data_IF_252679173958
#
_entry.id   IF_252679173958
#
_cell.length_a   1.000
_cell.length_b   1.000
_cell.length_c   1.000
_cell.angle_alpha   90.00
_cell.angle_beta   90.00
_cell.angle_gamma   90.00
#
_symmetry.space_group_name_H-M   'P 1'
#
loop_
_entity.id
_entity.type
_entity.pdbx_description
1 polymer ?
#
# COMPACT_ATOMS: atom_id res chain seq x y z
N UNK A 1 0.10 -6.92 4.82
CA UNK A 1 0.25 -6.90 2.80
C UNK A 1 -0.80 -5.06 2.88
N UNK A 2 -0.53 -4.88 2.21
CA UNK A 2 -0.62 -3.26 1.28
C UNK A 2 -2.34 -2.92 1.45
N UNK A 3 -3.39 -3.67 1.73
CA UNK A 3 -4.61 -3.34 1.89
C UNK A 3 -4.98 -3.03 3.65
N UNK A 4 -4.60 -3.87 4.39
CA UNK A 4 -3.92 -3.57 5.65
C UNK A 4 -3.21 -2.14 5.69
N UNK A 5 -2.25 -1.56 5.51
CA UNK A 5 -1.62 -0.76 5.54
C UNK A 5 -2.55 0.19 5.36
N UNK A 6 -2.95 0.34 4.03
CA UNK A 6 -4.10 1.09 3.10
C UNK A 6 -5.32 1.59 4.17
N UNK A 7 -5.82 0.40 5.02
CA UNK A 7 -6.77 0.81 6.15
C UNK A 7 -6.50 1.59 7.45
N UNK A 8 -4.83 1.13 7.50
CA UNK A 8 -4.47 2.03 9.19
C UNK A 8 -3.93 3.56 8.30
N UNK A 9 -3.71 3.78 7.30
CA UNK A 9 -3.50 4.87 7.09
C UNK A 9 -4.59 5.13 6.87
N UNK A 10 -5.59 5.29 6.27
CA UNK A 10 -7.03 5.59 6.79
C UNK A 10 -7.33 6.25 8.13
N UNK A 11 -7.22 5.32 8.97
CA UNK A 11 -7.47 5.19 10.49
C UNK A 11 -6.69 6.46 11.07
N UNK A 12 -5.81 6.43 10.78
CA UNK A 12 -4.57 7.45 11.54
C UNK A 12 -4.65 8.83 10.69
N UNK A 13 -5.00 9.13 9.64
CA UNK A 13 -5.64 10.21 8.93
C UNK A 13 -6.72 10.90 9.43
N UNK A 14 -7.83 10.24 9.69
CA UNK A 14 -9.09 10.25 10.29
C UNK A 14 -9.11 11.31 11.53
N UNK A 15 -10.02 12.30 11.67
CA UNK A 15 -10.42 13.01 12.41
C UNK A 15 -11.44 12.20 13.58
N UNK A 16 -11.94 11.55 12.92
CA UNK A 16 -12.99 10.41 13.64
C UNK A 16 -12.36 9.35 14.13
N UNK A 17 -12.78 9.09 15.29
CA UNK A 17 -12.80 7.58 16.02
C UNK A 17 -13.03 6.37 15.12
N UNK A 18 -12.10 5.44 15.52
CA UNK A 18 -11.47 4.19 14.67
C UNK A 18 -12.96 3.68 14.23
N UNK A 19 -13.91 3.36 14.69
CA UNK A 19 -15.50 2.63 14.82
C UNK A 19 -16.26 3.14 13.85
N UNK A 20 -16.36 4.89 13.79
CA UNK A 20 -17.47 5.25 12.70
C UNK A 20 -16.00 5.42 11.43
N UNK A 21 -14.93 5.70 11.70
CA UNK A 21 -14.14 5.70 10.18
C UNK A 21 -14.19 4.37 9.66
N UNK A 22 -14.17 2.75 10.26
CA UNK A 22 -14.31 1.52 9.61
C UNK A 22 -16.11 1.70 9.11
N UNK A 23 -17.01 1.89 9.61
CA UNK A 23 -18.63 1.83 9.70
C UNK A 23 -18.76 2.81 8.93
N UNK A 24 -17.84 3.83 8.03
CA UNK A 24 -18.45 4.94 6.94
C UNK A 24 -17.60 4.34 5.81
N UNK A 25 -16.44 3.62 5.82
CA UNK A 25 -15.51 3.25 4.61
C UNK A 25 -16.01 1.64 4.68
N UNK A 26 -16.79 1.01 5.25
CA UNK A 26 -17.19 -0.20 4.98
C UNK A 26 -19.13 -0.28 4.50
N UNK A 27 -19.28 0.82 4.91
CA UNK A 27 -20.66 1.49 4.42
C UNK A 27 -20.86 2.26 2.84
N UNK A 28 -19.76 2.37 2.52
CA UNK A 28 -19.01 3.18 0.87
C UNK A 28 -18.90 2.08 0.12
N UNK A 29 -18.37 0.73 0.92
CA UNK A 29 -18.46 -0.18 0.39
C UNK A 29 -19.15 -0.70 -0.83
N UNK A 30 -20.21 -1.26 -0.18
CA UNK A 30 -21.93 -1.63 -0.42
C UNK A 30 -21.90 -3.10 -0.69
N UNK A 31 -21.45 -3.26 0.23
CA UNK A 31 -20.30 -5.31 0.55
C UNK A 31 -19.23 -5.72 -0.50
N UNK A 32 -19.11 -4.56 -1.32
CA UNK A 32 -17.67 -5.18 -2.95
C UNK A 32 -16.38 -4.85 -1.99
N UNK A 33 -15.54 -6.11 -2.62
CA UNK A 33 -14.22 -5.95 -2.20
C UNK A 33 -13.89 -6.42 -3.70
N UNK A 34 -12.76 -5.65 -4.18
CA UNK A 34 -12.22 -6.21 -5.52
C UNK A 34 -11.21 -7.66 -5.09
N UNK A 35 -11.38 -8.69 -5.78
CA UNK A 35 -10.63 -9.71 -5.36
C UNK A 35 -9.12 -9.68 -5.62
N UNK A 36 -8.63 -8.66 -5.95
CA UNK A 36 -6.97 -8.14 -6.07
C UNK A 36 -6.58 -6.92 -6.50
N UNK A 37 -5.23 -6.77 -5.97
CA UNK A 37 -4.99 -5.17 -6.63
C UNK A 37 -5.04 -4.82 -8.12
N UNK A 38 -5.05 -6.44 -9.01
CA UNK A 38 -5.11 -5.99 -10.86
C UNK A 38 -6.59 -5.85 -10.83
N UNK A 39 -7.66 -6.47 -10.22
CA UNK A 39 -8.75 -5.88 -10.31
C UNK A 39 -8.96 -4.80 -10.12
N UNK A 40 -8.67 -4.27 -8.95
CA UNK A 40 -8.96 -2.92 -9.01
C UNK A 40 -9.01 -2.06 -9.82
N UNK A 41 -7.42 -1.80 -10.87
CA UNK A 41 -7.11 -1.22 -11.56
C UNK A 41 -7.91 -1.70 -12.82
N UNK A 42 -7.96 -2.66 -13.16
CA UNK A 42 -9.01 -3.48 -14.32
C UNK A 42 -10.37 -2.61 -14.44
N UNK A 43 -11.11 -2.62 -13.08
CA UNK A 43 -12.34 -2.10 -12.62
C UNK A 43 -12.44 -0.50 -13.02
N UNK A 44 -11.78 -0.14 -12.45
CA UNK A 44 -11.47 1.24 -13.06
C UNK A 44 -11.43 1.39 -14.24
N UNK A 45 -10.09 1.05 -14.77
CA UNK A 45 -9.81 1.21 -16.37
C UNK A 45 -11.43 1.22 -16.88
N UNK A 46 -11.96 -0.40 -16.88
CA UNK A 46 -13.03 -0.17 -17.72
C UNK A 46 -14.03 0.19 -17.13
N UNK A 47 -14.21 1.17 -16.72
CA UNK A 47 -15.33 2.09 -16.20
C UNK A 47 -16.48 1.50 -14.92
N UNK A 48 -16.30 0.49 -14.92
CA UNK A 48 -17.18 -0.66 -13.72
C UNK A 48 -17.08 0.11 -12.18
N UNK A 49 -15.95 0.62 -11.97
CA UNK A 49 -15.96 1.49 -10.82
C UNK A 49 -15.15 2.35 -10.92
N UNK A 50 -15.79 3.81 -10.32
CA UNK A 50 -15.10 5.02 -10.62
C UNK A 50 -14.12 5.45 -9.83
N UNK A 51 -13.57 4.51 -8.82
CA UNK A 51 -12.70 5.07 -7.87
C UNK A 51 -12.04 3.26 -7.43
N UNK A 52 -10.76 3.51 -7.26
CA UNK A 52 -9.92 1.78 -6.48
C UNK A 52 -9.10 2.83 -5.40
N UNK A 53 -8.49 1.69 -4.47
CA UNK A 53 -7.65 2.11 -3.66
C UNK A 53 -6.77 1.23 -3.77
N UNK A 54 -5.27 1.59 -4.40
CA UNK A 54 -4.00 0.89 -4.81
C UNK A 54 -2.57 1.57 -4.65
N UNK A 55 -1.63 0.48 -5.06
CA UNK A 55 -0.41 1.06 -4.92
C UNK A 55 -0.02 1.95 -6.14
N UNK A 56 0.71 3.37 -5.93
CA UNK A 56 1.28 4.40 -6.75
C UNK A 56 2.01 3.47 -7.98
N UNK A 57 2.77 2.62 -7.85
CA UNK A 57 3.78 1.95 -8.82
C UNK A 57 2.46 1.25 -9.57
N UNK A 58 1.83 0.20 -9.10
CA UNK A 58 0.44 -0.16 -10.12
C UNK A 58 -0.41 0.37 -10.64
N UNK A 59 -0.48 1.60 -9.82
CA UNK A 59 -1.06 2.27 -11.17
C UNK A 59 -0.63 3.34 -12.21
N UNK A 60 0.59 3.21 -11.76
CA UNK A 60 1.65 4.19 -12.55
C UNK A 60 2.31 3.09 -13.66
N UNK A 61 2.21 2.16 -13.54
CA UNK A 61 2.85 0.75 -14.70
C UNK A 61 0.97 0.48 -15.36
N UNK A 62 0.33 1.02 -14.88
CA UNK A 62 -0.92 0.86 -15.72
C UNK A 62 -1.14 2.06 -17.03
N UNK A 63 -0.99 3.02 -16.25
CA UNK A 63 -0.78 3.98 -17.27
C UNK A 63 -0.34 4.17 -18.61
N UNK A 64 0.96 3.77 -18.03
CA UNK A 64 2.02 3.58 -19.36
C UNK A 64 1.71 2.06 -20.06
N UNK A 65 0.63 0.91 -19.61
CA UNK A 65 0.77 0.32 -20.41
C UNK A 65 -0.96 0.96 -21.65
N UNK A 66 -1.24 1.94 -21.42
CA UNK A 66 -2.48 2.61 -22.29
C UNK A 66 -3.81 2.85 -21.05
N UNK A 67 -3.99 2.39 -19.55
CA UNK A 67 -4.80 2.65 -19.11
C UNK A 67 -5.22 4.22 -19.17
N UNK A 68 -6.84 4.04 -19.44
CA UNK A 68 -7.24 5.67 -19.14
C UNK A 68 -7.67 5.74 -17.48
N UNK A 69 -6.68 5.91 -17.15
CA UNK A 69 -6.68 6.21 -15.32
C UNK A 69 -6.29 7.11 -14.55
N UNK A 70 -6.20 7.79 -13.75
CA UNK A 70 -5.73 8.67 -13.46
C UNK A 70 -5.64 8.81 -11.76
N UNK A 71 -4.66 8.74 -10.95
CA UNK A 71 -3.79 8.92 -9.77
C UNK A 71 -4.39 10.03 -8.93
N UNK A 72 -5.33 9.76 -8.24
CA UNK A 72 -5.14 11.21 -7.15
C UNK A 72 -4.42 10.95 -5.84
N UNK A 73 -3.91 11.36 -5.45
CA UNK A 73 -3.31 11.85 -4.09
C UNK A 73 -4.11 12.10 -3.06
N UNK A 74 -4.43 11.48 -1.40
CA UNK A 74 -4.85 12.43 -0.82
C UNK A 74 -4.30 13.40 -0.16
N UNK A 75 -4.95 14.26 -0.28
CA UNK A 75 -5.12 15.76 0.60
C UNK A 75 -4.43 15.65 1.72
N UNK A 76 -4.87 14.90 2.88
CA UNK A 76 -5.44 14.29 3.99
C UNK A 76 -3.60 13.61 4.45
N UNK A 77 -3.71 12.89 3.43
CA UNK A 77 -1.95 12.14 3.29
C UNK A 77 -2.21 10.71 3.09
N UNK A 78 -0.86 10.14 2.83
CA UNK A 78 -0.99 8.73 2.33
C UNK A 78 0.39 8.22 3.23
N UNK A 79 0.57 6.77 3.43
CA UNK A 79 1.94 6.17 4.30
C UNK A 79 2.65 5.85 3.08
N UNK A 80 4.01 6.36 3.43
CA UNK A 80 5.18 6.24 2.67
C UNK A 80 6.15 4.97 3.49
N UNK A 81 5.69 3.34 3.43
CA UNK A 81 6.23 2.28 4.35
C UNK A 81 7.62 1.80 3.47
N UNK A 82 8.61 1.23 3.62
CA UNK A 82 9.16 1.03 2.84
C UNK A 82 8.95 -0.23 3.12
N UNK A 83 9.08 -1.13 1.79
CA UNK A 83 9.41 -2.42 1.68
C UNK A 83 11.05 -3.14 2.49
N UNK A 84 11.02 -4.30 3.21
CA UNK A 84 11.81 -4.57 3.47
C UNK A 84 12.75 -5.92 2.94
N UNK A 85 13.91 -6.51 3.13
CA UNK A 85 14.49 -7.97 2.81
C UNK A 85 15.33 -8.19 4.44
N UNK A 86 15.44 -8.95 4.49
CA UNK A 86 16.08 -9.43 5.67
C UNK A 86 16.51 -11.34 5.78
N UNK A 87 17.60 -11.39 6.33
CA UNK A 87 18.26 -12.78 5.81
C UNK A 87 18.22 -13.67 7.36
N UNK A 88 17.47 -14.56 6.56
CA UNK A 88 17.01 -15.75 7.41
C UNK A 88 17.71 -15.79 8.51
N UNK A 89 17.43 -16.58 9.62
CA UNK A 89 18.48 -17.22 10.84
C UNK A 89 18.65 -18.27 10.15
N UNK A 90 20.02 -18.36 10.52
CA UNK A 90 20.76 -19.98 10.15
C UNK A 90 21.13 -19.79 8.84
N UNK A 91 20.97 -18.92 8.04
CA UNK A 91 21.24 -18.96 6.36
C UNK A 91 22.99 -19.43 6.63
N UNK A 92 22.76 -21.04 5.26
CA UNK A 92 23.62 -21.58 4.93
C UNK A 92 24.93 -20.77 4.57
N UNK A 93 24.81 -19.58 3.67
CA UNK A 93 25.52 -18.80 2.70
C UNK A 93 25.39 -16.70 3.19
N UNK A 94 25.27 -17.43 3.99
CA UNK A 94 25.38 -15.81 4.83
C UNK A 94 26.06 -14.63 4.28
N UNK A 95 27.58 -14.64 3.56
CA UNK A 95 27.84 -13.57 2.99
C UNK A 95 27.28 -13.35 1.81
N UNK A 96 26.99 -14.33 0.97
CA UNK A 96 26.19 -14.36 -0.20
C UNK A 96 24.56 -13.58 0.44
N UNK A 97 24.12 -13.61 1.38
CA UNK A 97 22.89 -13.13 2.12
C UNK A 97 23.04 -12.15 1.82
N UNK A 98 24.76 -11.25 2.60
CA UNK A 98 24.59 -9.96 3.41
C UNK A 98 24.75 -9.11 1.79
N UNK A 99 26.09 -9.92 0.91
CA UNK A 99 26.06 -9.24 -0.62
C UNK A 99 24.90 -8.66 -1.48
N UNK A 100 23.95 -9.68 -1.32
CA UNK A 100 23.02 -9.55 -1.96
C UNK A 100 21.73 -8.83 -1.08
N UNK A 101 21.47 -8.34 -0.13
CA UNK A 101 21.12 -7.20 0.34
C UNK A 101 21.96 -5.98 0.28
N UNK A 102 23.34 -6.04 0.29
CA UNK A 102 24.00 -4.76 -0.21
C UNK A 102 23.46 -4.09 -1.47
N UNK A 103 23.60 -5.29 -2.56
CA UNK A 103 22.80 -4.97 -3.76
C UNK A 103 21.45 -4.36 -3.84
N UNK A 104 20.72 -4.69 -3.53
CA UNK A 104 19.23 -4.42 -2.94
C UNK A 104 19.25 -2.91 -3.43
N UNK A 105 19.76 -2.48 -2.37
CA UNK A 105 20.22 -0.97 -1.71
C UNK A 105 20.96 -0.34 -2.74
N UNK A 106 21.36 -0.97 -3.42
CA UNK A 106 22.56 0.12 -4.18
C UNK A 106 21.66 1.11 -5.06
N UNK A 107 22.46 2.24 -5.65
CA UNK A 107 22.37 3.36 -6.40
C UNK A 107 21.71 3.10 -7.61
N UNK A 108 22.09 1.79 -8.54
CA UNK A 108 22.04 1.37 -9.37
C UNK A 108 20.53 0.44 -9.32
N UNK A 109 20.12 -0.52 -8.35
CA UNK A 109 19.27 -1.43 -8.18
C UNK A 109 17.93 -0.46 -8.04
N UNK A 110 18.34 0.62 -6.89
CA UNK A 110 17.02 1.41 -6.37
C UNK A 110 16.82 2.29 -7.67
N UNK A 111 18.01 2.97 -8.66
CA UNK A 111 17.28 3.57 -9.76
C UNK A 111 16.74 2.78 -11.19
N UNK A 112 16.79 1.50 -11.15
CA UNK A 112 16.34 0.70 -11.62
C UNK A 112 14.71 0.45 -11.31
N UNK A 113 14.38 0.17 -9.45
CA UNK A 113 13.60 0.53 -9.15
C UNK A 113 12.34 1.40 -9.54
N UNK A 114 13.04 2.70 -9.78
CA UNK A 114 12.07 4.08 -9.73
C UNK A 114 11.70 3.82 -11.31
N UNK A 115 12.81 3.55 -12.26
CA UNK A 115 12.57 4.11 -13.45
C UNK A 115 11.58 3.06 -14.11
N UNK A 116 11.65 1.51 -13.43
CA UNK A 116 10.85 0.35 -14.23
C UNK A 116 10.02 0.23 -13.08
N UNK A 117 9.35 0.12 -12.01
CA UNK A 117 8.68 -0.14 -11.47
C UNK A 117 8.11 0.82 -10.48
N UNK A 118 8.31 2.07 -11.12
CA UNK A 118 7.86 3.38 -10.54
C UNK A 118 7.77 3.16 -8.77
N UNK A 119 8.50 2.77 -7.77
CA UNK A 119 8.92 2.74 -6.91
C UNK A 119 10.08 3.76 -6.33
N UNK A 120 9.59 4.60 -5.20
CA UNK A 120 10.14 5.12 -4.28
C UNK A 120 11.53 4.89 -4.27
N UNK A 121 12.68 5.27 -4.27
CA UNK A 121 13.72 4.96 -3.75
C UNK A 121 14.02 5.06 -2.17
N UNK A 122 14.19 4.01 -1.28
CA UNK A 122 14.62 3.84 -0.30
C UNK A 122 15.98 4.80 0.23
N UNK A 123 17.03 5.15 -0.64
CA UNK A 123 18.17 6.19 -0.45
C UNK A 123 17.75 7.42 -0.65
N UNK A 124 18.32 8.02 0.17
CA UNK A 124 18.23 9.64 0.43
C UNK A 124 19.44 10.23 -0.12
N UNK A 125 20.22 9.66 -1.22
CA UNK A 125 21.83 10.19 -1.63
C UNK A 125 21.31 10.30 -2.86
N UNK A 126 19.75 10.17 -3.41
CA UNK A 126 19.16 9.68 -4.84
C UNK A 126 18.09 11.11 -4.84
N UNK A 127 18.46 11.68 -5.93
CA UNK A 127 17.41 12.37 -6.47
C UNK A 127 16.40 11.66 -6.79
N UNK A 128 15.31 12.24 -6.06
CA UNK A 128 14.17 11.62 -6.49
C UNK A 128 13.74 11.45 -8.11
N UNK A 129 13.53 10.57 -8.53
CA UNK A 129 12.37 10.90 -9.78
C UNK A 129 11.43 11.08 -9.92
N UNK A 130 11.09 12.53 -9.74
CA UNK A 130 10.00 12.71 -9.46
C UNK A 130 9.24 13.53 -10.76
N UNK A 131 8.63 12.30 -11.44
CA UNK A 131 7.16 12.75 -11.92
C UNK A 131 6.62 14.02 -10.95
N UNK A 132 6.62 15.39 -12.40
CA UNK A 132 5.98 16.51 -11.82
C UNK A 132 4.32 16.13 -10.93
N UNK A 133 3.74 15.30 -10.66
CA UNK A 133 2.64 14.77 -10.21
C UNK A 133 2.60 14.37 -8.68
N UNK A 134 4.47 13.50 -8.77
CA UNK A 134 4.77 13.22 -7.25
C UNK A 134 5.39 14.12 -5.96
N UNK A 135 5.10 15.15 -6.49
CA UNK A 135 6.05 16.66 -5.37
C UNK A 135 5.04 16.94 -4.70
N UNK A 136 3.78 16.50 -4.75
CA UNK A 136 2.86 16.85 -4.58
C UNK A 136 1.81 16.11 -3.07
N UNK A 137 2.61 14.74 -3.43
CA UNK A 137 2.40 13.90 -1.94
C UNK A 137 2.56 14.05 -0.37
N UNK A 138 1.81 14.26 -0.04
CA UNK A 138 1.70 14.62 1.72
C UNK A 138 1.85 13.42 2.16
N UNK A 139 3.32 12.78 3.14
CA UNK A 139 3.42 11.83 3.71
C UNK A 139 2.75 12.31 5.43
N UNK A 140 2.21 11.14 6.15
CA UNK A 140 2.07 11.29 7.18
C UNK A 140 2.89 10.24 7.54
N UNK A 141 2.92 11.19 9.41
CA UNK A 141 4.23 10.21 10.08
C UNK A 141 2.91 8.55 10.79
N UNK A 142 3.30 7.56 9.95
CA UNK A 142 2.48 5.91 9.78
C UNK A 142 3.02 5.13 11.27
N UNK A 143 2.37 5.39 12.05
CA UNK A 143 2.35 4.59 13.63
C UNK A 143 2.19 2.81 13.16
N UNK A 144 3.04 2.49 12.28
CA UNK A 144 3.66 0.75 12.13
C UNK A 144 3.53 -0.07 13.67
N UNK A 145 4.08 0.76 15.05
CA UNK A 145 3.80 -0.05 16.09
C UNK A 145 2.51 -0.09 16.48
N UNK A 146 1.53 1.00 16.59
CA UNK A 146 0.13 0.87 16.55
C UNK A 146 -0.60 -0.08 15.61
N UNK A 147 -0.36 0.36 14.56
CA UNK A 147 -0.45 -0.69 13.36
C UNK A 147 -0.70 -2.24 13.67
N UNK A 148 0.54 -2.61 14.07
CA UNK A 148 1.07 -4.03 14.27
C UNK A 148 0.17 -4.38 15.66
N UNK A 149 -0.24 -3.26 17.06
CA UNK A 149 -0.80 -4.02 17.81
C UNK A 149 -1.88 -3.95 17.57
N UNK A 150 -2.71 -3.08 17.03
CA UNK A 150 -4.33 -3.11 16.85
C UNK A 150 -4.62 -3.92 15.92
N UNK A 151 -3.85 -4.84 15.25
CA UNK A 151 -4.00 -5.50 14.15
C UNK A 151 -5.28 -6.25 14.08
N UNK A 152 -5.65 -6.98 15.15
CA UNK A 152 -6.27 -7.88 15.51
C UNK A 152 -7.72 -7.22 16.11
N UNK A 153 -7.74 -6.24 16.57
CA UNK A 153 -8.96 -5.51 16.42
C UNK A 153 -9.45 -4.94 15.60
N UNK A 154 -8.84 -4.29 14.26
CA UNK A 154 -9.31 -3.45 13.59
C UNK A 154 -9.94 -4.71 12.42
N UNK A 155 -8.79 -6.60 12.66
CA UNK A 155 -9.49 -6.97 11.37
C UNK A 155 -10.97 -7.71 12.07
N UNK A 156 -10.97 -8.23 13.12
CA UNK A 156 -12.32 -8.65 13.95
C UNK A 156 -13.15 -7.39 13.36
N UNK A 157 -13.00 -6.13 13.92
CA UNK A 157 -13.98 -5.07 13.55
C UNK A 157 -14.56 -5.36 12.09
N UNK A 158 -13.81 -4.74 11.41
CA UNK A 158 -13.82 -5.13 9.70
C UNK A 158 -14.62 -6.51 9.30
N UNK A 159 -14.16 -7.27 9.70
CA UNK A 159 -15.21 -8.36 9.65
C UNK A 159 -16.84 -8.79 10.31
N UNK A 160 -16.55 -8.02 11.32
CA UNK A 160 -17.56 -7.66 11.46
C UNK A 160 -18.46 -7.29 10.92
N UNK A 161 -18.10 -5.80 10.77
CA UNK A 161 -19.10 -4.72 9.60
C UNK A 161 -19.38 -5.45 8.64
N UNK A 162 -18.05 -6.20 7.63
CA UNK A 162 -19.03 -6.78 6.31
C UNK A 162 -20.04 -7.81 6.65
N UNK A 163 -20.41 -7.95 7.85
CA UNK A 163 -21.41 -9.43 7.83
C UNK A 163 -20.48 -10.77 7.57
N UNK A 164 -19.19 -10.83 7.94
CA UNK A 164 -18.59 -11.91 7.59
C UNK A 164 -17.99 -12.53 9.07
N UNK A 165 -19.40 -12.76 10.13
CA UNK A 165 -19.04 -13.69 11.00
C UNK A 165 -18.44 -15.23 11.29
N UNK A 166 -17.51 -15.42 11.27
CA UNK A 166 -16.97 -16.68 11.49
C UNK A 166 -18.10 -17.78 11.76
N UNK A 167 -18.52 -18.39 10.80
CA UNK A 167 -18.98 -19.71 10.79
C UNK A 167 -18.16 -20.78 11.16
N UNK A 168 -17.96 -20.93 12.39
CA UNK A 168 -16.53 -21.48 12.57
C UNK A 168 -16.98 -23.50 11.97
N UNK A 169 -16.21 -23.15 10.87
CA UNK A 169 -16.30 -24.73 10.67
C UNK A 169 -15.83 -25.81 11.34
N UNK A 170 -16.82 -26.52 12.12
CA UNK A 170 -16.45 -27.81 12.66
C UNK A 170 -15.94 -28.75 12.15
#
# INVERSE_FOLDING_TARGET
GSSYTALCTMLQVSDQDEQKTLETFTGALDGYLSPSSVAVLEEVNAGTRLVGITTEGMARQKILEGADITVIYPTDGTSAIPDATAIVKGAKHMENAKLFLEFTVSSDVQRLVEEVFFRRTVRNDMEEYAAPEQTKLKTIDYDIHWASQEKEKILNTWETLQGRTDEKVD
#
